data_IF_028628342220
#
_entry.id   IF_028628342220
#
_cell.length_a   1.000
_cell.length_b   1.000
_cell.length_c   1.000
_cell.angle_alpha   90.00
_cell.angle_beta   90.00
_cell.angle_gamma   90.00
#
_symmetry.space_group_name_H-M   'P 1'
#
loop_
_entity.id
_entity.type
_entity.pdbx_description
1 polymer ?
#
# COMPACT_ATOMS: atom_id res chain seq x y z
N UNK A 1 -3.99 -26.48 -7.71
CA UNK A 1 -3.69 -26.50 -6.36
C UNK A 1 -2.34 -27.06 -6.35
N UNK A 2 -1.38 -25.82 -5.88
CA UNK A 2 0.06 -26.53 -5.68
C UNK A 2 0.02 -27.45 -4.25
N UNK A 3 0.49 -28.69 -4.49
CA UNK A 3 0.85 -29.23 -3.43
C UNK A 3 1.91 -28.47 -1.85
N UNK A 4 1.22 -28.25 -0.81
CA UNK A 4 1.84 -27.85 0.50
C UNK A 4 3.01 -28.48 0.56
N UNK A 5 3.99 -27.97 0.44
CA UNK A 5 4.93 -28.61 0.85
C UNK A 5 5.69 -28.27 2.22
N UNK A 6 5.45 -28.76 3.47
CA UNK A 6 5.85 -28.63 4.71
C UNK A 6 7.56 -29.08 4.91
N UNK A 7 8.35 -29.29 4.16
CA UNK A 7 9.81 -29.61 4.22
C UNK A 7 10.46 -28.58 4.47
N UNK A 8 11.39 -28.70 5.28
CA UNK A 8 12.49 -27.44 5.29
C UNK A 8 13.53 -27.77 4.23
N UNK A 9 13.68 -28.66 3.43
CA UNK A 9 14.48 -28.79 2.55
C UNK A 9 13.85 -29.14 1.27
N UNK A 10 14.42 -28.90 0.29
CA UNK A 10 13.40 -29.27 -1.25
C UNK A 10 14.24 -30.61 -1.59
N UNK A 11 13.78 -31.19 -2.70
CA UNK A 11 14.50 -32.33 -3.38
C UNK A 11 15.99 -32.10 -3.58
N UNK A 12 16.62 -31.27 -3.56
CA UNK A 12 17.70 -31.03 -4.01
C UNK A 12 18.82 -30.56 -2.95
N UNK A 13 17.78 -30.79 -1.88
CA UNK A 13 18.74 -30.39 -0.56
C UNK A 13 19.05 -29.11 -0.19
N UNK A 14 18.29 -27.77 -0.53
CA UNK A 14 18.03 -26.63 -0.64
C UNK A 14 17.15 -26.32 0.55
N UNK A 15 18.13 -25.90 1.28
CA UNK A 15 17.37 -25.34 2.28
C UNK A 15 15.69 -24.21 2.08
N UNK A 16 14.86 -24.05 3.09
CA UNK A 16 13.96 -23.61 2.25
C UNK A 16 13.94 -22.22 2.54
N UNK A 17 14.55 -21.92 3.00
CA UNK A 17 14.59 -19.99 3.78
C UNK A 17 15.54 -19.50 2.05
N UNK A 18 15.90 -20.03 1.28
CA UNK A 18 16.87 -19.93 0.13
C UNK A 18 15.94 -19.91 -1.05
N UNK A 19 15.78 -21.25 -1.13
CA UNK A 19 14.71 -21.86 -2.02
C UNK A 19 13.23 -22.76 -1.49
N UNK A 20 12.35 -22.20 -1.76
CA UNK A 20 10.87 -22.43 -1.41
C UNK A 20 9.93 -23.08 -2.91
N UNK A 21 9.71 -23.90 -3.11
CA UNK A 21 8.71 -23.98 -4.37
C UNK A 21 7.62 -23.35 -4.59
N UNK A 22 7.15 -23.47 -3.46
CA UNK A 22 5.72 -23.09 -3.24
C UNK A 22 5.35 -21.61 -3.06
N UNK A 23 6.73 -20.83 -2.64
CA UNK A 23 6.41 -19.62 -3.03
C UNK A 23 7.02 -19.18 -4.45
N UNK A 24 7.99 -19.52 -4.58
CA UNK A 24 9.21 -19.16 -5.60
C UNK A 24 7.76 -19.27 -6.82
N UNK A 25 6.55 -20.73 -6.77
CA UNK A 25 5.38 -20.36 -8.18
C UNK A 25 4.50 -19.07 -7.38
N UNK A 26 3.91 -18.98 -5.99
CA UNK A 26 3.24 -17.77 -5.81
C UNK A 26 3.96 -16.21 -6.16
N UNK A 27 5.17 -16.12 -5.84
CA UNK A 27 6.11 -15.23 -6.26
C UNK A 27 6.08 -14.93 -7.84
N UNK A 28 6.37 -15.94 -8.97
CA UNK A 28 6.14 -15.90 -10.32
C UNK A 28 4.74 -15.53 -10.71
N UNK A 29 3.59 -16.17 -10.03
CA UNK A 29 2.65 -15.77 -10.77
C UNK A 29 2.08 -14.29 -10.21
N UNK A 30 2.60 -13.77 -9.28
CA UNK A 30 2.08 -12.23 -9.20
C UNK A 30 3.19 -11.57 -9.96
N UNK A 31 4.22 -11.58 -10.11
CA UNK A 31 5.02 -11.16 -11.12
C UNK A 31 4.71 -11.21 -12.39
N UNK A 32 3.89 -12.08 -12.98
CA UNK A 32 2.68 -12.48 -14.41
C UNK A 32 1.71 -11.25 -13.95
N UNK A 33 0.71 -11.20 -12.71
CA UNK A 33 0.08 -10.08 -12.67
C UNK A 33 0.59 -8.63 -12.79
N UNK A 34 1.61 -8.41 -12.16
CA UNK A 34 1.59 -6.73 -12.29
C UNK A 34 2.69 -6.88 -14.03
N UNK A 35 3.12 -8.00 -14.39
CA UNK A 35 3.71 -7.56 -15.81
C UNK A 35 5.37 -7.04 -15.23
N UNK A 36 5.84 -7.97 -14.59
CA UNK A 36 7.59 -7.60 -13.62
C UNK A 36 7.95 -8.34 -13.59
N UNK A 37 9.34 -8.61 -13.55
CA UNK A 37 10.19 -9.31 -14.43
C UNK A 37 10.60 -10.01 -12.52
N UNK A 38 10.62 -9.52 -11.76
CA UNK A 38 10.62 -10.48 -10.01
C UNK A 38 9.52 -10.16 -9.00
N UNK A 39 9.17 -10.79 -8.06
CA UNK A 39 8.31 -10.31 -6.90
C UNK A 39 9.33 -11.38 -6.02
N UNK A 40 9.52 -10.92 -4.82
CA UNK A 40 9.88 -11.61 -3.58
C UNK A 40 8.71 -11.34 -2.74
N UNK A 41 8.18 -12.35 -1.84
CA UNK A 41 7.29 -12.35 -1.17
C UNK A 41 7.90 -12.20 0.30
N UNK A 42 7.22 -11.14 1.54
CA UNK A 42 7.95 -11.01 2.60
C UNK A 42 6.79 -11.22 3.59
N UNK A 43 7.29 -10.90 4.93
CA UNK A 43 6.53 -11.96 6.09
C UNK A 43 5.27 -10.47 6.02
N UNK A 44 5.71 -9.37 6.24
CA UNK A 44 4.78 -7.96 5.75
C UNK A 44 5.38 -6.98 5.05
N UNK A 45 4.53 -5.97 4.50
CA UNK A 45 4.95 -4.45 3.91
C UNK A 45 6.06 -3.83 4.60
N UNK A 46 6.04 -3.72 5.32
CA UNK A 46 7.05 -3.43 6.62
C UNK A 46 8.73 -3.61 6.30
N UNK A 47 8.76 -5.43 6.45
CA UNK A 47 9.27 -6.48 5.74
C UNK A 47 10.13 -5.82 4.68
N UNK A 48 9.27 -5.54 3.27
CA UNK A 48 9.41 -5.39 2.35
C UNK A 48 9.97 -3.77 2.00
N UNK A 49 9.62 -2.80 2.78
CA UNK A 49 10.00 -1.43 2.76
C UNK A 49 11.59 -2.04 3.17
N UNK A 50 11.39 -2.52 4.30
CA UNK A 50 12.96 -1.86 4.96
C UNK A 50 14.05 -2.69 4.44
N UNK A 51 13.53 -3.71 3.76
CA UNK A 51 14.63 -4.83 2.77
C UNK A 51 15.13 -3.79 1.35
N UNK A 52 14.00 -3.65 0.95
CA UNK A 52 14.58 -2.69 -0.34
C UNK A 52 15.40 -1.36 -0.01
N UNK A 53 14.98 -0.88 1.09
CA UNK A 53 15.72 0.25 1.06
C UNK A 53 17.34 0.18 1.61
N UNK A 54 16.94 -1.20 2.44
CA UNK A 54 18.80 -1.94 2.85
C UNK A 54 19.88 -1.92 1.94
N UNK A 55 18.83 -2.82 0.93
CA UNK A 55 19.52 -3.28 -0.35
C UNK A 55 19.92 -2.26 -1.33
N UNK A 56 18.81 -0.92 -1.54
CA UNK A 56 19.20 -0.39 -2.45
C UNK A 56 20.14 1.31 -1.93
N UNK A 57 19.79 1.55 -0.40
CA UNK A 57 20.98 2.10 0.25
C UNK A 57 21.37 1.67 1.32
N UNK A 58 22.68 0.62 1.23
CA UNK A 58 23.18 0.05 2.27
C UNK A 58 24.10 0.87 3.67
N UNK A 59 25.05 1.99 2.76
CA UNK A 59 25.44 3.19 3.44
C UNK A 59 24.25 4.55 4.16
N UNK A 60 23.26 4.62 3.63
CA UNK A 60 22.09 5.45 3.67
C UNK A 60 22.21 6.17 2.40
N UNK A 61 21.15 7.80 2.71
CA UNK A 61 20.91 8.42 1.39
C UNK A 61 19.98 9.47 1.55
N UNK A 62 19.41 9.87 0.51
CA UNK A 62 19.20 11.14 0.40
C UNK A 62 17.35 10.38 0.03
N UNK A 63 16.40 10.70 0.49
CA UNK A 63 15.18 9.74 0.47
C UNK A 63 13.94 10.92 -0.01
N UNK A 64 13.36 11.20 -0.36
CA UNK A 64 12.46 12.13 -0.72
C UNK A 64 10.98 11.24 -1.09
N UNK A 65 10.12 12.06 0.23
CA UNK A 65 8.90 10.93 0.54
C UNK A 65 7.95 11.66 0.09
N UNK A 66 6.77 11.54 -0.10
CA UNK A 66 4.93 12.06 -0.17
C UNK A 66 5.06 12.26 1.01
N UNK A 67 4.44 13.56 1.37
CA UNK A 67 4.18 14.28 2.73
C UNK A 67 2.72 13.40 3.36
N UNK A 68 2.16 13.00 2.65
CA UNK A 68 1.26 11.76 3.01
C UNK A 68 1.04 10.59 2.84
N UNK A 69 2.38 10.14 2.98
CA UNK A 69 3.08 8.54 2.82
C UNK A 69 2.31 8.10 4.12
N UNK A 70 2.31 6.79 4.17
CA UNK A 70 1.56 5.96 5.20
C UNK A 70 2.89 6.22 6.92
N UNK A 71 1.87 6.53 7.96
CA UNK A 71 2.57 7.03 8.86
C UNK A 71 4.10 5.92 9.71
N UNK A 72 3.80 4.55 9.20
CA UNK A 72 4.46 4.02 10.18
C UNK A 72 6.09 3.64 9.17
N UNK A 73 5.72 4.05 7.74
CA UNK A 73 6.93 3.94 6.59
C UNK A 73 7.65 5.53 6.64
N UNK A 74 7.14 6.51 7.36
CA UNK A 74 7.93 7.52 7.49
C UNK A 74 8.32 7.91 9.06
N UNK A 75 7.60 6.82 10.02
CA UNK A 75 8.55 6.63 10.94
C UNK A 75 9.98 6.15 11.47
N UNK A 76 9.85 5.36 10.53
CA UNK A 76 10.37 4.26 10.24
C UNK A 76 12.15 4.51 9.60
N UNK A 77 11.80 5.26 8.46
CA UNK A 77 12.73 6.16 7.58
C UNK A 77 13.39 7.30 8.59
N UNK A 78 12.51 7.91 9.24
CA UNK A 78 13.07 8.75 10.15
C UNK A 78 14.41 7.81 11.76
N UNK A 79 13.62 7.14 12.21
CA UNK A 79 14.12 6.40 13.19
C UNK A 79 15.40 5.77 12.52
N UNK A 80 15.38 5.27 11.54
CA UNK A 80 16.72 4.86 11.32
C UNK A 80 18.24 5.63 11.38
N UNK A 81 18.02 7.03 10.85
CA UNK A 81 19.14 7.48 11.17
C UNK A 81 20.06 7.95 10.03
N UNK A 82 19.64 6.00 9.88
CA UNK A 82 20.57 6.74 7.79
C UNK A 82 20.41 7.50 7.00
N UNK A 83 19.25 7.49 7.08
CA UNK A 83 18.32 8.31 5.76
C UNK A 83 18.28 9.89 6.12
N UNK A 84 18.72 11.01 5.38
CA UNK A 84 18.33 12.17 5.06
C UNK A 84 16.75 12.02 4.47
N UNK A 85 15.62 12.10 5.22
CA UNK A 85 14.15 12.19 4.83
C UNK A 85 13.70 13.26 4.40
N UNK A 86 13.05 13.74 3.38
CA UNK A 86 12.66 15.27 2.79
C UNK A 86 11.16 14.81 2.63
N UNK A 87 10.87 15.18 3.37
CA UNK A 87 9.07 15.46 2.65
C UNK A 87 8.78 16.59 2.14
N UNK A 88 7.92 16.32 1.11
CA UNK A 88 7.80 17.21 -0.21
C UNK A 88 6.30 16.65 -0.84
N UNK A 89 5.58 17.58 -0.65
CA UNK A 89 4.69 17.31 -1.76
C UNK A 89 4.44 16.78 -3.48
N UNK A 90 4.08 16.13 -3.51
CA UNK A 90 4.71 15.04 -4.69
C UNK A 90 3.49 16.07 -6.01
N UNK A 91 2.52 16.60 -5.64
CA UNK A 91 1.27 17.66 -6.56
C UNK A 91 2.36 18.81 -6.96
N UNK A 92 3.22 19.09 -6.20
CA UNK A 92 4.05 19.99 -6.42
C UNK A 92 4.91 19.97 -7.75
N UNK A 93 5.52 18.77 -8.20
CA UNK A 93 6.32 17.69 -8.77
C UNK A 93 5.48 17.86 -10.19
N UNK A 94 3.97 17.94 -10.29
CA UNK A 94 3.11 17.81 -11.75
C UNK A 94 2.75 19.17 -12.40
N UNK A 95 2.84 20.42 -11.52
CA UNK A 95 2.99 21.43 -11.64
C UNK A 95 3.00 22.26 -11.15
N UNK A 96 4.22 23.76 -11.48
CA UNK A 96 4.59 24.55 -10.94
C UNK A 96 3.88 26.07 -11.19
N UNK A 97 4.20 27.05 -10.55
CA UNK A 97 3.56 27.80 -10.70
C UNK A 97 4.37 28.98 -11.02
N UNK A 98 5.35 29.05 -10.62
CA UNK A 98 6.68 29.64 -11.30
C UNK A 98 8.12 29.30 -11.62
N UNK A 99 8.84 29.75 -12.39
CA UNK A 99 10.40 29.31 -12.79
C UNK A 99 11.02 29.00 -11.19
N UNK A 100 11.06 29.82 -10.40
CA UNK A 100 11.60 29.86 -8.76
C UNK A 100 11.15 28.73 -7.84
N UNK A 101 9.82 28.32 -8.04
CA UNK A 101 9.45 27.26 -7.29
C UNK A 101 10.03 25.63 -8.19
N UNK A 102 10.17 25.83 -9.82
CA UNK A 102 10.64 25.22 -10.36
C UNK A 102 12.12 24.88 -9.82
N UNK A 103 12.88 25.72 -9.86
CA UNK A 103 14.12 25.70 -9.09
C UNK A 103 14.64 25.18 -7.21
N UNK A 104 13.39 25.74 -7.16
CA UNK A 104 13.48 25.51 -5.55
C UNK A 104 13.02 23.83 -5.45
N UNK A 105 12.62 23.12 -6.17
CA UNK A 105 12.13 21.73 -6.13
C UNK A 105 13.00 21.09 -6.74
N UNK A 106 13.90 21.62 -7.44
CA UNK A 106 15.09 20.86 -8.03
C UNK A 106 16.30 21.00 -7.19
N UNK A 107 16.60 21.99 -6.72
CA UNK A 107 17.07 22.01 -5.62
C UNK A 107 17.50 21.28 -4.10
N UNK A 108 15.91 20.75 -3.86
CA UNK A 108 15.36 20.39 -2.93
C UNK A 108 15.53 18.44 -3.16
N UNK A 109 15.34 18.58 -4.32
CA UNK A 109 15.60 16.97 -5.07
C UNK A 109 16.84 16.56 -4.90
N UNK A 110 17.78 17.00 -5.20
CA UNK A 110 19.14 17.40 -5.71
C UNK A 110 19.97 16.12 -4.79
N UNK A 111 20.62 15.07 -5.15
CA UNK A 111 21.33 14.57 -4.53
C UNK A 111 20.60 12.89 -4.23
N UNK A 112 19.23 13.10 -4.53
CA UNK A 112 18.28 12.31 -4.21
C UNK A 112 18.74 10.81 -4.71
N UNK A 113 18.22 9.73 -3.21
CA UNK A 113 18.82 8.22 -4.03
C UNK A 113 17.30 7.88 -4.75
N UNK A 114 16.38 8.00 -3.36
CA UNK A 114 14.72 7.26 -4.01
C UNK A 114 14.19 8.20 -3.55
N UNK A 115 12.95 7.78 -4.35
CA UNK A 115 11.45 8.57 -4.41
C UNK A 115 10.79 7.65 -3.77
N UNK A 116 9.44 7.90 -2.88
CA UNK A 116 8.74 6.85 -2.48
C UNK A 116 7.37 7.66 -2.39
N UNK A 117 6.08 6.87 -2.65
CA UNK A 117 5.23 7.45 -2.37
C UNK A 117 3.97 6.20 -2.50
N UNK A 118 3.15 6.57 -1.66
CA UNK A 118 2.06 5.37 -1.43
C UNK A 118 0.91 6.05 -3.00
N UNK A 119 0.28 5.06 -3.59
CA UNK A 119 -0.46 5.14 -4.79
C UNK A 119 -1.48 4.41 -4.55
N UNK A 120 -2.81 4.88 -4.57
CA UNK A 120 -2.64 6.16 -4.04
C UNK A 120 -2.33 6.72 -3.13
N UNK A 121 -2.32 8.10 -2.93
CA UNK A 121 -1.95 8.37 -1.55
C UNK A 121 -2.83 8.44 -0.42
N UNK A 122 -2.82 8.57 0.66
CA UNK A 122 -3.32 8.43 1.69
C UNK A 122 -4.98 8.99 1.97
N UNK A 123 -4.96 10.14 1.15
CA UNK A 123 -5.99 10.86 0.99
C UNK A 123 -6.57 10.32 -0.44
N UNK A 124 -6.46 9.49 -0.73
CA UNK A 124 -7.00 8.52 -2.05
C UNK A 124 -6.83 9.10 -3.29
N UNK A 125 -5.39 10.39 -3.08
CA UNK A 125 -4.95 10.90 -4.61
C UNK A 125 -4.05 10.25 -5.41
N UNK A 126 -4.23 10.64 -6.77
CA UNK A 126 -3.30 9.90 -7.98
C UNK A 126 -2.46 10.89 -8.15
N UNK A 127 -1.59 10.79 -8.46
CA UNK A 127 -0.25 11.79 -9.19
C UNK A 127 0.14 11.05 -10.26
N UNK A 128 0.46 12.02 -11.22
CA UNK A 128 1.03 11.92 -12.36
C UNK A 128 2.22 10.97 -12.32
N UNK A 129 2.31 9.59 -12.09
CA UNK A 129 3.60 9.08 -12.30
C UNK A 129 4.31 9.33 -13.04
N UNK A 130 4.25 9.50 -14.33
CA UNK A 130 4.83 9.96 -15.76
C UNK A 130 6.41 11.24 -15.42
N UNK A 131 5.18 12.59 -14.31
CA UNK A 131 5.91 13.53 -14.62
C UNK A 131 6.84 13.17 -13.56
N UNK A 132 6.27 12.36 -12.14
CA UNK A 132 7.53 12.36 -11.18
C UNK A 132 8.34 11.29 -11.48
N UNK A 133 8.31 10.73 -12.61
CA UNK A 133 9.20 9.28 -12.82
C UNK A 133 10.21 10.51 -14.15
N UNK A 134 10.26 11.61 -14.59
CA UNK A 134 11.02 12.36 -15.07
C UNK A 134 11.70 13.33 -14.04
N UNK A 135 11.24 13.39 -13.10
CA UNK A 135 12.21 13.96 -12.10
C UNK A 135 13.05 13.34 -11.26
N UNK A 136 12.93 11.93 -11.54
CA UNK A 136 13.34 10.94 -10.78
C UNK A 136 14.43 10.49 -11.68
N UNK A 137 14.07 10.53 -12.70
CA UNK A 137 15.15 10.25 -13.81
C UNK A 137 16.36 11.73 -13.55
N UNK A 138 15.43 12.61 -13.71
CA UNK A 138 16.81 14.10 -13.75
C UNK A 138 17.81 13.98 -12.56
N UNK A 139 18.21 13.19 -11.68
CA UNK A 139 18.38 12.85 -10.54
C UNK A 139 19.10 11.73 -10.11
N UNK A 140 19.06 11.10 -11.02
CA UNK A 140 19.31 9.27 -11.62
C UNK A 140 19.28 8.49 -9.81
N UNK A 141 17.74 9.08 -9.92
CA UNK A 141 17.25 7.78 -8.25
C UNK A 141 16.21 6.79 -8.83
N UNK A 142 15.81 6.18 -7.73
CA UNK A 142 14.95 4.80 -8.11
C UNK A 142 13.34 5.52 -7.60
N UNK A 143 12.81 5.15 -7.96
CA UNK A 143 11.07 5.35 -7.39
C UNK A 143 10.86 3.82 -6.98
N UNK A 144 9.88 4.43 -5.96
CA UNK A 144 9.22 3.32 -5.05
C UNK A 144 7.37 3.55 -5.08
N UNK A 145 7.10 2.79 -4.95
CA UNK A 145 5.42 3.38 -4.90
C UNK A 145 4.66 1.81 -3.87
N UNK A 146 4.41 2.42 -3.17
CA UNK A 146 3.37 1.81 -2.21
C UNK A 146 1.96 1.66 -2.66
N UNK A 147 1.80 0.47 -3.12
CA UNK A 147 1.07 0.15 -3.82
C UNK A 147 -0.81 -0.85 -2.88
N UNK A 148 -0.48 -0.47 -2.20
CA UNK A 148 -1.47 -1.48 -0.79
C UNK A 148 -2.93 -0.82 -0.84
N UNK A 149 -3.17 0.25 -1.43
CA UNK A 149 -4.32 0.85 -1.02
C UNK A 149 -5.92 0.73 -2.23
N UNK A 150 -4.97 0.08 -3.62
CA UNK A 150 -5.72 -0.66 -4.83
C UNK A 150 -5.51 -1.76 -4.80
N UNK A 151 -4.36 -2.26 -4.30
CA UNK A 151 -4.10 -3.27 -5.05
C UNK A 151 -3.32 -3.70 -6.41
N UNK A 152 -2.60 -4.33 -7.04
CA UNK A 152 -2.38 -4.87 -8.22
C UNK A 152 -3.86 -4.80 -9.00
N UNK A 153 -5.12 -5.05 -8.63
CA UNK A 153 -6.11 -5.11 -9.35
C UNK A 153 -6.32 -4.10 -9.98
N UNK A 154 -6.27 -2.58 -9.26
CA UNK A 154 -7.13 -1.29 -9.72
C UNK A 154 -5.55 -0.85 -10.44
N UNK A 155 -4.28 -0.91 -10.17
CA UNK A 155 -3.19 0.15 -10.58
C UNK A 155 -2.18 -0.37 -10.41
N UNK A 156 -1.36 -0.59 -11.41
CA UNK A 156 -0.02 -1.25 -11.80
C UNK A 156 0.63 -0.35 -12.08
N UNK A 157 1.95 0.17 -10.91
CA UNK A 157 2.86 1.32 -11.48
C UNK A 157 4.38 1.19 -12.15
N UNK A 158 4.24 -0.57 -12.13
CA UNK A 158 5.30 -1.37 -12.98
C UNK A 158 5.30 -0.78 -14.40
N UNK A 159 3.48 -1.05 -14.59
CA UNK A 159 3.33 -0.34 -16.44
C UNK A 159 3.77 0.99 -16.75
N UNK A 160 3.24 1.89 -15.81
CA UNK A 160 3.88 2.79 -16.03
C UNK A 160 5.34 3.57 -16.30
N UNK A 161 6.00 2.53 -15.32
CA UNK A 161 7.51 2.87 -15.31
C UNK A 161 8.44 2.75 -14.23
N UNK A 162 7.33 2.82 -13.15
CA UNK A 162 8.42 2.47 -11.82
C UNK A 162 9.06 1.63 -11.54
N UNK A 163 10.30 1.81 -10.40
CA UNK A 163 11.36 0.78 -11.02
C UNK A 163 10.99 -0.45 -9.61
N UNK A 164 10.47 0.05 -8.38
CA UNK A 164 9.82 -1.04 -7.15
C UNK A 164 8.69 -0.82 -7.12
N UNK A 165 7.70 -1.84 -6.68
CA UNK A 165 6.49 -1.25 -5.86
C UNK A 165 6.85 -2.51 -4.86
N UNK A 166 5.71 -1.98 -3.43
CA UNK A 166 5.78 -2.53 -2.27
C UNK A 166 4.07 -2.49 -2.04
N UNK A 167 3.53 -4.05 -1.90
CA UNK A 167 2.42 -4.03 -1.79
C UNK A 167 2.35 -4.80 -0.20
N UNK A 168 1.14 -4.76 0.65
CA UNK A 168 0.80 -5.43 1.91
C UNK A 168 -0.26 -6.10 1.02
N UNK A 169 0.12 -7.36 1.13
CA UNK A 169 -0.62 -8.18 0.93
C UNK A 169 -1.91 -8.65 1.99
N UNK A 170 -1.51 -8.49 2.96
CA UNK A 170 -2.27 -8.50 4.23
C UNK A 170 -3.87 -8.03 4.50
N UNK A 171 -3.75 -6.74 3.01
CA UNK A 171 -5.45 -6.10 2.35
C UNK A 171 -5.89 -6.60 1.35
N UNK A 172 -6.47 -6.29 0.79
CA UNK A 172 -7.04 -6.46 -0.62
C UNK A 172 -6.66 -8.35 -1.25
N UNK A 173 -5.43 -8.44 -0.93
CA UNK A 173 -5.00 -9.70 -1.75
C UNK A 173 -5.41 -10.37 -1.20
N UNK A 174 -4.99 -10.69 0.18
CA UNK A 174 -5.58 -11.75 1.18
C UNK A 174 -7.07 -11.89 1.49
N UNK A 175 -7.32 -10.55 1.54
CA UNK A 175 -9.28 -10.10 2.00
C UNK A 175 -9.45 -10.91 3.04
N UNK A 176 -9.27 -11.66 3.50
CA UNK A 176 -9.65 -11.73 5.13
C UNK A 176 -9.74 -11.49 6.52
N UNK A 177 -8.16 -10.62 7.29
CA UNK A 177 -7.90 -10.10 7.97
C UNK A 177 -7.27 -11.50 8.68
N UNK A 178 -6.75 -12.51 7.95
CA UNK A 178 -6.32 -13.67 8.88
C UNK A 178 -4.28 -14.11 8.32
N UNK A 179 -3.99 -13.15 7.01
CA UNK A 179 -2.75 -13.57 7.09
C UNK A 179 -2.04 -12.22 6.72
N UNK A 180 -0.57 -12.26 7.17
CA UNK A 180 -0.07 -11.11 7.15
C UNK A 180 1.00 -11.35 6.43
N UNK A 181 1.35 -10.63 5.44
CA UNK A 181 2.41 -10.72 4.18
C UNK A 181 2.72 -9.21 3.10
N UNK A 182 3.47 -9.37 2.70
CA UNK A 182 3.95 -8.16 1.78
C UNK A 182 4.79 -8.85 0.04
N UNK A 183 4.65 -7.86 -0.56
CA UNK A 183 5.72 -8.20 -1.30
C UNK A 183 6.95 -6.86 -1.84
N UNK A 184 7.91 -6.99 -2.82
CA UNK A 184 8.46 -6.44 -3.56
C UNK A 184 8.20 -6.69 -4.50
N UNK A 185 8.12 -5.98 -5.73
CA UNK A 185 8.10 -6.39 -7.37
C UNK A 185 9.01 -5.13 -8.05
N UNK A 186 9.53 -6.06 -8.59
CA UNK A 186 10.67 -5.23 -9.31
C UNK A 186 10.42 -5.23 -11.16
N UNK A 187 10.58 -4.18 -11.45
CA UNK A 187 9.88 -3.83 -13.05
C UNK A 187 11.23 -5.22 -13.64
N UNK A 188 12.20 -4.61 -13.53
CA UNK A 188 13.45 -5.22 -14.02
C UNK A 188 14.14 -6.00 -13.83
N UNK A 189 14.81 -7.27 -14.08
CA UNK A 189 15.40 -8.62 -13.30
C UNK A 189 16.33 -7.96 -12.22
N UNK A 190 16.00 -7.98 -10.68
CA UNK A 190 17.12 -7.70 -9.93
C UNK A 190 18.62 -8.72 -9.72
N UNK A 191 19.64 -8.08 -9.52
CA UNK A 191 21.03 -8.70 -9.17
C UNK A 191 20.95 -9.71 -8.69
N UNK A 192 21.54 -10.85 -9.14
CA UNK A 192 21.12 -12.39 -8.11
C UNK A 192 21.34 -12.16 -6.42
N UNK A 193 22.25 -10.89 -6.41
CA UNK A 193 22.81 -10.60 -4.45
C UNK A 193 21.34 -10.44 -4.09
N UNK A 194 20.18 -9.65 -4.95
CA UNK A 194 19.09 -9.41 -3.60
C UNK A 194 18.28 -10.64 -3.56
N UNK A 195 18.36 -11.71 -4.17
CA UNK A 195 17.75 -13.02 -4.09
C UNK A 195 18.35 -13.13 -2.66
N UNK A 196 19.25 -13.41 -2.53
CA UNK A 196 20.41 -13.84 -1.68
C UNK A 196 20.16 -12.84 -0.73
N UNK A 197 20.15 -11.26 -0.56
CA UNK A 197 20.11 -10.37 0.47
C UNK A 197 18.36 -10.53 0.96
N UNK A 198 17.50 -10.93 0.55
CA UNK A 198 16.05 -11.26 1.16
C UNK A 198 16.37 -12.38 1.85
N UNK A 199 17.11 -13.52 1.49
CA UNK A 199 16.99 -14.67 1.89
C UNK A 199 17.70 -14.29 3.54
N UNK A 200 19.19 -13.98 3.40
CA UNK A 200 19.79 -13.24 4.57
C UNK A 200 19.23 -12.73 5.66
N UNK A 201 18.13 -11.88 5.02
CA UNK A 201 17.82 -10.79 6.05
C UNK A 201 16.55 -11.70 7.19
N UNK A 202 16.68 -13.17 6.56
CA UNK A 202 15.41 -13.79 7.21
C UNK A 202 14.18 -14.17 6.79
N UNK A 203 13.75 -13.57 5.77
CA UNK A 203 12.39 -13.13 5.35
C UNK A 203 12.37 -14.65 4.50
N UNK A 204 11.48 -15.68 5.38
CA UNK A 204 10.85 -16.80 5.32
C UNK A 204 9.43 -17.22 5.65
N UNK A 205 8.21 -16.77 4.25
CA UNK A 205 6.73 -16.65 4.50
C UNK A 205 6.45 -18.05 4.47
N UNK A 206 5.74 -18.54 5.69
CA UNK A 206 4.93 -20.29 5.71
C UNK A 206 4.36 -20.74 4.70
N UNK A 207 4.14 -21.66 4.55
CA UNK A 207 3.91 -22.30 3.22
C UNK A 207 2.01 -22.15 3.54
N UNK A 208 1.95 -22.19 4.65
CA UNK A 208 0.02 -21.79 4.85
C UNK A 208 -0.18 -20.15 4.47
N UNK A 209 0.67 -19.34 4.51
CA UNK A 209 0.22 -17.69 4.31
C UNK A 209 0.21 -18.66 3.02
N UNK A 210 1.48 -18.68 2.19
CA UNK A 210 1.22 -18.85 0.78
C UNK A 210 0.05 -19.25 0.04
N UNK A 211 -0.38 -20.10 0.83
CA UNK A 211 -1.52 -20.88 0.36
C UNK A 211 -3.04 -20.53 0.81
N UNK A 212 -2.90 -19.53 1.83
CA UNK A 212 -4.25 -18.96 1.95
C UNK A 212 -3.94 -17.22 0.66
N UNK A 213 -2.50 -17.21 0.63
CA UNK A 213 -2.30 -16.15 -0.86
C UNK A 213 -3.03 -16.35 -1.86
N UNK A 214 -2.61 -17.33 -2.32
CA UNK A 214 -2.93 -18.53 -3.40
C UNK A 214 -4.59 -18.46 -3.52
N UNK A 215 -5.18 -19.23 -2.67
CA UNK A 215 -6.64 -19.17 -2.77
C UNK A 215 -7.96 -17.86 -2.67
N UNK A 216 -6.97 -16.75 -1.71
CA UNK A 216 -7.77 -15.46 -1.92
C UNK A 216 -7.68 -14.78 -3.10
N UNK A 217 -6.42 -14.88 -4.22
CA UNK A 217 -6.36 -13.94 -5.58
C UNK A 217 -7.45 -15.03 -6.27
N UNK A 218 -7.73 -16.60 -6.11
CA UNK A 218 -8.98 -16.66 -6.88
C UNK A 218 -10.26 -15.80 -6.62
N UNK A 219 -10.72 -15.40 -5.85
CA UNK A 219 -11.80 -14.67 -5.35
C UNK A 219 -11.12 -13.09 -5.38
N UNK A 220 -9.84 -13.04 -5.60
CA UNK A 220 -9.89 -11.54 -5.95
C UNK A 220 -10.65 -10.52 -7.04
N UNK A 221 -10.64 -10.31 -8.10
CA UNK A 221 -11.95 -9.78 -9.19
C UNK A 221 -13.39 -9.80 -8.33
N UNK A 222 -13.87 -10.70 -7.69
CA UNK A 222 -15.41 -10.34 -7.56
C UNK A 222 -15.69 -9.86 -5.58
N UNK A 223 -13.93 -10.27 -5.39
CA UNK A 223 -14.35 -9.17 -4.10
C UNK A 223 -13.89 -7.43 -4.24
N UNK A 224 -12.87 -7.37 -5.25
CA UNK A 224 -12.83 -6.16 -5.68
C UNK A 224 -13.90 -5.11 -6.28
N UNK A 225 -14.72 -6.08 -6.90
CA UNK A 225 -15.96 -5.37 -7.61
C UNK A 225 -16.59 -5.07 -6.72
N UNK A 226 -17.35 -6.05 -5.65
CA UNK A 226 -17.77 -5.90 -4.47
C UNK A 226 -17.77 -4.84 -3.81
N UNK A 227 -16.06 -4.65 -3.11
CA UNK A 227 -15.78 -3.24 -2.62
C UNK A 227 -16.30 -2.26 -3.10
N UNK A 228 -15.59 -2.07 -4.56
CA UNK A 228 -15.83 -0.67 -4.99
C UNK A 228 -17.44 -0.21 -5.30
N UNK A 229 -18.22 -1.07 -5.53
CA UNK A 229 -19.70 -1.28 -5.70
C UNK A 229 -20.14 -0.48 -4.06
N UNK A 230 -19.81 -0.85 -3.36
CA UNK A 230 -19.82 -0.51 -1.61
C UNK A 230 -19.59 0.83 -1.39
N UNK A 231 -18.28 1.01 -1.84
CA UNK A 231 -17.41 2.53 -1.38
C UNK A 231 -18.15 3.63 -2.52
N UNK A 232 -18.49 3.07 -3.42
CA UNK A 232 -19.22 4.13 -4.55
C UNK A 232 -20.04 4.63 -3.81
N UNK A 233 -21.49 4.26 -3.64
CA UNK A 233 -22.40 4.25 -3.01
C UNK A 233 -22.22 4.87 -1.83
N UNK A 234 -21.49 4.22 -1.11
CA UNK A 234 -21.04 5.63 0.41
C UNK A 234 -20.65 6.75 -0.33
N UNK A 235 -19.37 6.99 -0.65
CA UNK A 235 -18.94 8.05 -1.17
C UNK A 235 -20.23 9.15 -1.84
N UNK A 236 -20.96 8.35 -2.64
CA UNK A 236 -21.90 9.30 -3.81
C UNK A 236 -23.09 9.48 -2.66
N UNK A 237 -23.44 8.66 -1.45
CA UNK A 237 -24.13 9.24 -0.66
C UNK A 237 -23.76 10.60 0.80
N UNK A 238 -22.48 9.90 0.91
CA UNK A 238 -22.25 11.24 1.91
C UNK A 238 -21.99 12.48 1.05
N UNK A 239 -21.69 12.06 -0.16
CA UNK A 239 -21.99 13.60 -1.07
C UNK A 239 -23.08 14.77 -1.11
N UNK A 240 -23.96 13.75 -1.37
CA UNK A 240 -25.42 13.97 -1.19
C UNK A 240 -25.57 15.05 0.16
N UNK A 241 -25.34 14.52 1.32
CA UNK A 241 -25.44 14.79 2.86
C UNK A 241 -24.44 15.94 2.53
N UNK A 242 -23.42 16.62 1.27
CA UNK A 242 -22.45 17.80 1.91
C UNK A 242 -21.76 17.38 2.81
N UNK A 243 -21.30 15.84 3.17
CA UNK A 243 -20.29 16.15 3.63
C UNK A 243 -19.02 15.62 2.76
N UNK A 244 -18.31 16.08 2.85
CA UNK A 244 -16.63 16.42 2.36
C UNK A 244 -15.86 14.94 2.46
N UNK A 245 -15.55 14.19 1.31
CA UNK A 245 -15.35 13.05 1.85
C UNK A 245 -13.58 12.90 0.35
N UNK A 246 -13.09 11.61 0.60
CA UNK A 246 -11.68 11.37 0.26
C UNK A 246 -12.00 9.78 -0.17
N UNK A 247 -12.64 9.79 -1.61
CA UNK A 247 -12.57 8.30 -2.67
C UNK A 247 -11.82 8.28 -3.60
N UNK A 248 -10.88 7.34 -3.57
CA UNK A 248 -10.76 7.70 -4.98
C UNK A 248 -11.12 6.99 -6.30
N UNK A 249 -12.15 6.43 -5.94
CA UNK A 249 -13.33 5.99 -7.02
C UNK A 249 -13.42 4.07 -7.32
N UNK A 250 -12.17 3.52 -6.69
CA UNK A 250 -12.17 1.84 -6.32
C UNK A 250 -12.06 1.81 -5.18
N UNK A 251 -12.41 0.15 -5.09
CA UNK A 251 -12.01 -0.29 -3.70
C UNK A 251 -13.19 0.79 -2.79
N UNK A 252 -12.94 0.02 -0.94
CA UNK A 252 -13.52 0.35 -0.02
C UNK A 252 -13.43 1.42 0.68
N UNK A 253 -12.33 2.17 0.51
CA UNK A 253 -11.51 3.09 1.29
C UNK A 253 -12.11 4.01 1.38
N UNK A 254 -12.61 5.22 2.20
CA UNK A 254 -13.36 6.15 2.36
C UNK A 254 -12.75 7.03 3.45
N UNK A 255 -12.33 8.21 3.45
CA UNK A 255 -11.55 8.64 4.11
C UNK A 255 -12.47 10.59 4.11
N UNK A 256 -12.85 10.94 5.59
CA UNK A 256 -14.03 12.07 5.59
C UNK A 256 -13.59 12.86 7.04
N UNK A 257 -13.55 13.90 6.84
CA UNK A 257 -13.22 14.96 8.37
C UNK A 257 -13.87 15.21 8.94
N UNK A 258 -13.80 15.18 10.62
CA UNK A 258 -14.45 15.27 11.49
C UNK A 258 -14.84 14.31 12.36
N UNK A 259 -15.45 14.23 13.53
CA UNK A 259 -15.85 13.64 14.62
C UNK A 259 -15.53 12.19 14.67
N UNK A 260 -13.90 12.20 14.40
CA UNK A 260 -13.31 11.03 14.27
C UNK A 260 -13.49 9.61 15.10
N UNK A 261 -13.00 9.70 16.22
CA UNK A 261 -13.02 8.62 17.18
C UNK A 261 -14.57 8.52 17.54
N UNK A 262 -15.30 9.57 18.13
CA UNK A 262 -16.94 9.31 18.49
C UNK A 262 -17.57 8.50 17.35
N UNK A 263 -17.84 9.11 16.18
CA UNK A 263 -18.75 7.98 14.79
C UNK A 263 -17.71 7.24 14.81
N UNK A 264 -16.77 6.39 14.92
CA UNK A 264 -16.13 5.42 14.55
C UNK A 264 -16.23 4.38 15.86
N UNK A 265 -16.69 4.56 16.82
CA UNK A 265 -17.21 4.31 18.21
C UNK A 265 -18.68 4.16 18.07
N UNK A 266 -19.29 4.80 17.69
CA UNK A 266 -20.97 4.69 16.86
C UNK A 266 -21.26 3.69 16.23
N UNK A 267 -20.32 3.52 14.90
CA UNK A 267 -20.41 2.79 13.86
C UNK A 267 -20.12 1.78 14.74
N UNK A 268 -19.17 1.22 15.28
CA UNK A 268 -18.73 -0.30 15.27
C UNK A 268 -19.91 -0.86 16.19
N UNK A 269 -20.57 -0.16 16.63
CA UNK A 269 -22.08 -0.37 17.84
C UNK A 269 -22.92 -1.18 16.86
N UNK A 270 -23.19 -0.43 15.73
CA UNK A 270 -24.15 -0.84 14.76
C UNK A 270 -24.21 -2.26 14.06
N UNK A 271 -22.66 -3.21 14.66
CA UNK A 271 -22.96 -4.27 14.48
C UNK A 271 -22.02 -4.68 13.02
N UNK A 272 -21.93 -4.28 11.56
CA UNK A 272 -21.58 -4.36 10.64
C UNK A 272 -20.32 -3.68 10.27
N UNK A 273 -19.61 -2.62 11.45
CA UNK A 273 -18.10 -2.53 11.28
C UNK A 273 -17.75 -2.59 12.37
N UNK A 274 -16.48 -3.56 12.25
CA UNK A 274 -15.28 -3.16 13.29
C UNK A 274 -14.48 -2.26 13.38
N UNK A 275 -14.08 -1.99 14.57
CA UNK A 275 -13.11 -0.66 15.09
C UNK A 275 -11.97 -1.03 14.58
N UNK A 276 -11.15 -0.90 13.61
CA UNK A 276 -9.70 -1.55 13.47
C UNK A 276 -9.03 -0.67 12.60
N UNK A 277 -8.07 -0.88 12.52
CA UNK A 277 -7.10 -0.13 11.79
C UNK A 277 -6.75 -1.03 10.24
N UNK A 278 -7.22 -2.23 10.02
CA UNK A 278 -7.07 -2.51 8.57
C UNK A 278 -8.45 -1.74 7.90
N UNK A 279 -7.78 -2.80 6.53
CA UNK A 279 -8.87 -2.37 5.75
C UNK A 279 -8.78 -3.30 4.43
N UNK A 280 -9.59 -3.15 3.42
CA UNK A 280 -9.38 -4.70 2.32
C UNK A 280 -10.05 -5.72 2.73
N UNK A 281 -10.88 -6.00 3.96
CA UNK A 281 -11.24 -7.33 4.22
C UNK A 281 -12.50 -7.30 3.88
N UNK A 282 -12.88 -8.78 3.80
CA UNK A 282 -14.74 -9.05 3.59
C UNK A 282 -15.52 -9.07 4.42
N UNK A 283 -15.21 -8.11 5.71
CA UNK A 283 -15.96 -7.49 6.57
C UNK A 283 -15.53 -5.86 6.44
N UNK A 284 -16.54 -5.32 6.71
CA UNK A 284 -16.80 -4.02 6.98
C UNK A 284 -15.58 -3.37 8.13
N UNK A 285 -14.91 -2.54 7.98
CA UNK A 285 -13.84 -1.69 9.16
C UNK A 285 -14.15 -0.02 9.47
N UNK A 286 -13.90 0.25 10.62
CA UNK A 286 -13.66 1.71 10.79
C UNK A 286 -12.85 2.05 11.61
N UNK A 287 -12.23 3.20 11.32
CA UNK A 287 -10.73 3.28 12.31
C UNK A 287 -10.52 4.94 11.89
N UNK A 288 -10.50 5.57 13.06
CA UNK A 288 -10.01 7.26 13.28
C UNK A 288 -8.14 7.51 12.84
N UNK A 289 -8.46 8.49 12.26
CA UNK A 289 -6.29 8.78 12.37
C UNK A 289 -6.55 10.09 12.12
N UNK A 290 -5.68 10.56 13.71
CA UNK A 290 -5.13 11.51 13.90
C UNK A 290 -3.80 12.11 12.90
N UNK A 291 -4.11 13.13 12.44
CA UNK A 291 -2.74 13.86 11.48
C UNK A 291 -3.18 15.40 11.75
N UNK A 292 -1.75 15.42 12.79
CA UNK A 292 -1.93 17.18 13.45
C UNK A 292 -1.36 18.02 12.11
N UNK A 293 -0.25 17.57 11.30
CA UNK A 293 0.28 18.02 10.45
C UNK A 293 0.30 17.82 8.69
N UNK A 294 -1.10 17.27 8.30
CA UNK A 294 -0.63 17.47 7.24
C UNK A 294 -2.46 18.10 6.64
N UNK A 295 -3.31 18.59 7.34
CA UNK A 295 -4.38 19.82 7.03
C UNK A 295 -5.21 20.20 8.87
N UNK A 296 -6.17 21.38 8.19
CA UNK A 296 -6.57 22.29 9.68
C UNK A 296 -7.27 21.33 9.99
N UNK A 297 -7.50 19.99 10.11
CA UNK A 297 -8.46 18.93 10.59
C UNK A 297 -7.63 18.09 11.83
N UNK A 298 -8.24 18.05 12.86
CA UNK A 298 -7.28 17.39 14.18
C UNK A 298 -7.50 15.45 13.88
N UNK A 299 -8.42 15.27 13.19
CA UNK A 299 -9.18 14.15 13.22
C UNK A 299 -9.86 13.78 11.68
N UNK A 300 -9.71 12.78 11.24
CA UNK A 300 -10.47 12.08 10.31
C UNK A 300 -11.26 10.21 10.01
N UNK A 301 -12.06 10.18 10.00
CA UNK A 301 -12.66 8.84 9.88
C UNK A 301 -12.14 8.15 8.75
N UNK A 302 -11.78 7.21 8.55
CA UNK A 302 -11.56 6.39 7.46
C UNK A 302 -12.82 4.77 8.14
N UNK A 303 -13.62 4.80 6.85
CA UNK A 303 -13.98 3.86 6.65
C UNK A 303 -13.87 2.72 5.51
N UNK A 304 -13.93 1.50 5.98
CA UNK A 304 -13.55 0.52 4.94
C UNK A 304 -14.53 -0.50 4.58
N UNK A 305 -15.18 -0.55 3.50
CA UNK A 305 -16.47 -1.25 3.04
C UNK A 305 -16.00 -2.61 2.49
N UNK A 306 -16.95 -3.76 3.64
CA UNK A 306 -16.22 -4.78 3.05
C UNK A 306 -17.63 -5.60 1.75
N UNK A 307 -17.89 -6.72 2.58
CA UNK A 307 -18.60 -7.84 1.33
C UNK A 307 -20.26 -7.14 1.22
N UNK A 308 -21.02 -6.87 2.75
CA UNK A 308 -22.14 -6.58 3.09
C UNK A 308 -22.32 -5.69 2.43
N UNK A 309 -24.33 -6.16 2.61
CA UNK A 309 -24.67 -5.28 1.19
C UNK A 309 -24.92 -3.47 1.51
N UNK A 310 -24.79 -2.81 0.65
CA UNK A 310 -24.23 -1.21 1.08
C UNK A 310 -25.72 -0.64 1.52
N UNK A 311 -27.04 -1.38 1.14
CA UNK A 311 -27.69 -0.53 1.84
C UNK A 311 -27.94 -0.63 3.52
N UNK A 312 -27.50 -1.97 4.04
CA UNK A 312 -27.46 -2.08 5.59
C UNK A 312 -26.22 -1.27 5.56
N UNK A 313 -24.93 -0.79 4.73
CA UNK A 313 -23.85 -0.29 5.63
C UNK A 313 -23.98 1.37 5.79
N UNK A 314 -25.15 1.72 4.55
CA UNK A 314 -25.14 3.13 4.70
C UNK A 314 -26.14 3.06 5.83
N UNK A 315 -27.13 2.96 6.33
CA UNK A 315 -28.33 2.69 7.15
C UNK A 315 -27.34 2.93 8.38
N UNK A 316 -26.32 1.72 8.65
CA UNK A 316 -25.21 1.87 9.80
C UNK A 316 -24.68 3.27 9.92
N UNK A 317 -23.87 3.75 8.77
CA UNK A 317 -23.08 5.25 8.54
C UNK A 317 -24.31 6.26 8.88
N UNK A 318 -25.26 6.26 8.18
CA UNK A 318 -26.27 7.42 8.69
C UNK A 318 -26.92 7.80 9.85
N UNK A 319 -27.02 6.73 10.75
CA UNK A 319 -27.32 6.80 12.05
C UNK A 319 -26.51 7.25 12.93
N UNK A 320 -25.41 6.92 12.89
CA UNK A 320 -24.05 7.10 13.38
C UNK A 320 -23.53 8.50 12.91
N UNK A 321 -23.95 8.99 12.11
CA UNK A 321 -24.03 10.77 11.83
C UNK A 321 -24.72 11.46 12.50
N UNK A 322 -26.33 10.84 12.90
CA UNK A 322 -27.18 11.85 13.16
C UNK A 322 -27.69 10.86 14.71
N UNK A 323 -27.50 10.22 15.19
CA UNK A 323 -27.99 9.69 16.69
C UNK A 323 -26.38 9.55 17.23
#
# INVERSE_FOLDING_TARGET
MSKLDFNIFTDNYTYQRNVNHVTADLEKRLAGMYGAKRVFLTNSCMEAISILFDYLLPNGGKVIINKDTYYETRQWLKMSKRFEVVELDFSKLSFFTSLEEEMEIKEIIKGASVFYLDYPSFFMKFYDLQEILSFVKSVNAKLITDNTVLSLYYTNPIKVGVDYVVESYSKYVAGHGDVMAGGIVCKDEPKDEMKVFVGRRGCCVSAMTVFLLERSLETLDVRMKKHTENGRFISENLNKLNIKNWYSGYGGCIIFPGKGEEFCDKLSQKGHFKKCPTFGTTFSTTSFVRSPDLYDVKSYARISCGLEDKVVLWDDIYKSLYE
#
